data_IF_502517459683
#
_entry.id   IF_502517459683
#
_cell.length_a   1.000
_cell.length_b   1.000
_cell.length_c   1.000
_cell.angle_alpha   90.00
_cell.angle_beta   90.00
_cell.angle_gamma   90.00
#
_symmetry.space_group_name_H-M   'P 1'
#
loop_
_entity.id
_entity.type
_entity.pdbx_description
1 polymer ?
#
# COMPACT_ATOMS: atom_id res chain seq x y z
N UNK A 1 27.76 -23.44 -1.32
CA UNK A 1 27.41 -22.95 0.03
C UNK A 1 26.88 -21.89 -0.15
N UNK A 2 25.78 -21.12 0.83
CA UNK A 2 25.34 -20.20 0.45
C UNK A 2 25.93 -18.60 1.03
N UNK A 3 26.62 -18.02 0.57
CA UNK A 3 27.07 -16.71 0.99
C UNK A 3 26.24 -15.88 1.63
N UNK A 4 26.33 -16.37 2.88
CA UNK A 4 25.94 -15.67 3.88
C UNK A 4 25.83 -13.80 3.90
N UNK A 5 26.97 -13.21 3.58
CA UNK A 5 27.05 -11.92 3.13
C UNK A 5 26.23 -11.39 2.57
N UNK A 6 25.36 -11.91 1.60
CA UNK A 6 24.62 -11.33 0.55
C UNK A 6 22.86 -11.74 1.49
N UNK A 7 23.31 -12.31 2.43
CA UNK A 7 21.63 -12.09 3.07
C UNK A 7 21.37 -11.13 3.43
N UNK A 8 19.56 -11.23 3.21
CA UNK A 8 19.17 -9.61 3.25
C UNK A 8 19.30 -8.97 4.79
N UNK A 9 19.70 -8.06 5.13
CA UNK A 9 19.85 -7.56 6.61
C UNK A 9 17.76 -7.00 6.55
N UNK A 10 17.66 -7.05 7.65
CA UNK A 10 16.59 -6.72 8.61
C UNK A 10 15.45 -5.37 8.03
N UNK A 11 15.82 -4.62 7.14
CA UNK A 11 15.20 -3.58 6.71
C UNK A 11 15.37 -3.01 5.13
N UNK A 12 16.15 -4.03 4.39
CA UNK A 12 16.19 -3.51 2.96
C UNK A 12 14.78 -3.61 2.36
N UNK A 13 14.60 -2.28 1.19
CA UNK A 13 13.83 -2.41 0.47
C UNK A 13 14.07 -3.31 -0.69
N UNK A 14 12.75 -3.70 -1.42
CA UNK A 14 13.06 -4.47 -2.98
C UNK A 14 14.32 -3.50 -3.58
N UNK A 15 14.56 -2.37 -4.12
CA UNK A 15 15.29 -1.76 -5.24
C UNK A 15 16.24 -1.97 -4.06
N UNK A 16 16.91 -1.99 -3.06
CA UNK A 16 18.16 -1.86 -2.31
C UNK A 16 18.59 -3.00 -2.25
N UNK A 17 17.55 -4.08 -2.05
CA UNK A 17 18.03 -5.47 -2.07
C UNK A 17 18.50 -6.40 -3.47
N UNK A 18 17.60 -5.73 -4.74
CA UNK A 18 18.52 -5.66 -5.93
C UNK A 18 19.65 -5.27 -5.93
N UNK A 19 20.23 -3.30 -6.04
CA UNK A 19 20.88 -2.65 -6.28
C UNK A 19 22.48 -3.55 -5.14
N UNK A 20 21.80 -3.87 -4.57
CA UNK A 20 22.97 -4.76 -2.94
C UNK A 20 22.90 -6.14 -3.67
N UNK A 21 23.01 -6.83 -4.68
CA UNK A 21 22.90 -7.99 -4.88
C UNK A 21 22.64 -8.86 -3.82
N UNK A 22 21.73 -8.93 -3.15
CA UNK A 22 20.94 -9.44 -1.87
C UNK A 22 20.18 -10.91 -2.26
N UNK A 23 20.69 -11.99 -1.49
CA UNK A 23 19.72 -13.20 -1.89
C UNK A 23 18.50 -12.70 -1.75
N UNK A 24 17.41 -12.96 -3.37
CA UNK A 24 16.02 -12.74 -3.45
C UNK A 24 15.18 -13.98 -3.71
N UNK A 25 14.30 -15.06 -3.11
CA UNK A 25 13.70 -16.12 -3.23
C UNK A 25 12.41 -15.39 -4.90
N UNK A 26 13.13 -16.19 -5.68
CA UNK A 26 12.30 -15.36 -6.96
C UNK A 26 10.33 -15.89 -6.93
N UNK A 27 9.42 -15.19 -6.35
CA UNK A 27 7.86 -15.17 -6.34
C UNK A 27 7.55 -14.49 -6.92
N UNK A 28 7.99 -13.42 -8.43
CA UNK A 28 7.48 -12.51 -8.64
C UNK A 28 6.24 -12.23 -9.40
N UNK A 29 6.28 -14.07 -9.94
CA UNK A 29 5.20 -14.26 -11.00
C UNK A 29 3.71 -14.18 -9.80
N UNK A 30 3.85 -13.99 -8.81
CA UNK A 30 2.67 -13.49 -7.82
C UNK A 30 2.29 -12.04 -7.68
N UNK A 31 3.06 -11.24 -7.82
CA UNK A 31 3.37 -10.00 -8.05
C UNK A 31 2.54 -9.85 -9.05
N UNK A 32 2.60 -10.54 -10.02
CA UNK A 32 2.18 -10.70 -11.82
C UNK A 32 0.44 -10.19 -11.24
N UNK A 33 0.23 -11.31 -10.79
CA UNK A 33 -1.24 -11.63 -10.68
C UNK A 33 -1.57 -11.09 -9.89
N UNK A 34 -1.54 -10.10 -8.81
CA UNK A 34 -1.40 -9.24 -7.82
C UNK A 34 -1.75 -8.26 -8.36
N UNK A 35 -1.30 -7.38 -9.46
CA UNK A 35 -1.24 -6.39 -10.13
C UNK A 35 -2.20 -6.12 -11.00
N UNK A 36 -2.98 -7.43 -11.77
CA UNK A 36 -4.16 -7.60 -12.24
C UNK A 36 -5.45 -7.84 -11.50
N UNK A 37 -5.27 -8.06 -9.91
CA UNK A 37 -6.82 -8.36 -9.49
C UNK A 37 -7.66 -6.85 -9.40
N UNK A 38 -8.76 -7.28 -9.56
CA UNK A 38 -9.70 -6.16 -9.35
C UNK A 38 -9.93 -6.07 -7.94
N UNK A 39 -10.44 -4.49 -7.78
CA UNK A 39 -10.68 -3.89 -6.84
C UNK A 39 -9.70 -3.83 -5.76
N UNK A 40 -10.45 -3.73 -4.24
CA UNK A 40 -8.89 -3.53 -3.14
C UNK A 40 -8.78 -4.70 -2.85
N UNK A 41 -7.17 -5.04 -2.48
CA UNK A 41 -7.16 -6.27 -2.47
C UNK A 41 -6.17 -5.89 -0.91
N UNK A 42 -6.50 -7.24 -0.03
CA UNK A 42 -6.34 -7.51 1.09
C UNK A 42 -4.95 -8.44 1.59
N UNK A 43 -4.13 -8.48 2.17
CA UNK A 43 -3.28 -9.50 2.96
C UNK A 43 -2.47 -9.58 4.31
N UNK A 44 -3.60 -9.86 5.19
CA UNK A 44 -3.37 -10.44 6.16
C UNK A 44 -2.25 -11.50 6.57
N UNK A 45 -1.20 -10.98 7.22
CA UNK A 45 -0.19 -12.19 7.33
C UNK A 45 0.28 -11.63 8.50
N UNK A 46 0.99 -12.78 9.54
CA UNK A 46 1.72 -12.54 10.87
C UNK A 46 3.27 -11.48 10.51
N UNK A 47 3.20 -10.84 11.89
CA UNK A 47 4.42 -9.95 12.00
C UNK A 47 5.94 -10.48 11.46
N UNK A 48 6.54 -9.87 10.72
CA UNK A 48 7.86 -10.50 10.03
C UNK A 48 7.91 -11.26 8.94
N UNK A 49 6.72 -11.79 8.02
CA UNK A 49 6.58 -12.50 6.95
C UNK A 49 6.47 -11.73 5.50
N UNK A 50 7.33 -10.63 5.45
CA UNK A 50 7.91 -9.94 4.55
C UNK A 50 6.84 -9.08 3.79
N UNK A 51 5.75 -8.74 4.52
CA UNK A 51 4.65 -7.59 4.01
C UNK A 51 5.10 -6.63 3.29
N UNK A 52 6.00 -6.04 4.03
CA UNK A 52 6.84 -4.66 3.81
C UNK A 52 7.25 -4.64 2.97
N UNK A 53 8.18 -5.94 2.30
CA UNK A 53 9.05 -6.32 1.18
C UNK A 53 8.30 -6.08 -0.04
N UNK A 54 6.67 -7.40 0.37
CA UNK A 54 6.14 -7.29 -0.77
C UNK A 54 5.59 -5.82 -1.73
N UNK A 55 4.83 -4.58 -0.33
CA UNK A 55 4.51 -3.30 -0.46
C UNK A 55 5.60 -2.99 -1.59
N UNK A 56 7.13 -2.76 -1.11
CA UNK A 56 7.60 -2.02 -1.50
C UNK A 56 8.37 -2.89 -3.34
N UNK A 57 8.24 -3.88 -3.46
CA UNK A 57 8.08 -4.85 -4.66
C UNK A 57 7.37 -4.05 -5.20
N UNK A 58 5.95 -4.05 -5.46
CA UNK A 58 4.81 -3.68 -6.01
C UNK A 58 4.89 -1.90 -6.44
N UNK A 59 5.70 -1.65 -5.47
CA UNK A 59 6.18 0.18 -5.65
C UNK A 59 7.08 0.51 -6.46
N UNK A 60 7.83 -0.64 -6.37
CA UNK A 60 8.96 -0.47 -7.61
C UNK A 60 8.34 -1.04 -8.92
N UNK A 61 7.57 -1.75 -8.98
CA UNK A 61 7.00 -2.31 -10.10
C UNK A 61 5.99 -1.31 -11.04
N UNK A 62 5.22 -0.99 -9.92
CA UNK A 62 4.45 0.61 -10.89
C UNK A 62 5.18 1.34 -10.96
N UNK A 63 6.02 1.91 -9.85
CA UNK A 63 6.40 2.91 -10.42
C UNK A 63 7.92 3.04 -11.43
N UNK A 64 8.72 1.64 -11.35
CA UNK A 64 9.72 1.80 -12.02
C UNK A 64 9.80 0.62 -13.45
N UNK A 65 8.48 -0.21 -13.29
CA UNK A 65 8.57 -0.90 -14.31
C UNK A 65 9.04 -2.32 -13.92
N UNK A 66 10.01 -2.93 -15.06
CA UNK A 66 10.97 -3.81 -14.89
C UNK A 66 12.49 -3.65 -14.42
N UNK A 67 12.43 -2.63 -14.10
CA UNK A 67 14.43 -1.83 -14.08
C UNK A 67 14.51 -2.72 -12.88
N UNK A 68 13.79 -2.64 -11.77
CA UNK A 68 14.46 -3.43 -10.52
C UNK A 68 14.23 -5.40 -10.74
N UNK A 69 13.93 -5.50 -11.92
CA UNK A 69 13.29 -7.17 -11.75
C UNK A 69 13.73 -7.76 -12.89
N UNK A 70 14.92 -7.28 -13.56
CA UNK A 70 15.41 -7.77 -14.42
C UNK A 70 15.89 -9.33 -14.41
N UNK A 71 16.08 -10.44 -14.69
CA UNK A 71 16.11 -11.99 -14.57
C UNK A 71 14.75 -12.37 -13.74
N UNK A 72 13.84 -11.55 -13.11
CA UNK A 72 13.03 -12.25 -12.19
C UNK A 72 11.87 -12.53 -13.56
N UNK A 73 11.59 -13.85 -12.60
CA UNK A 73 10.24 -14.24 -13.74
C UNK A 73 9.28 -13.30 -14.16
N UNK A 74 8.70 -11.69 -13.20
CA UNK A 74 7.60 -11.05 -13.69
C UNK A 74 8.14 -10.26 -14.79
N UNK A 75 9.55 -9.99 -15.03
CA UNK A 75 10.31 -9.52 -16.29
C UNK A 75 9.66 -9.66 -17.21
N UNK A 76 9.25 -10.74 -18.02
CA UNK A 76 8.55 -11.00 -19.27
C UNK A 76 7.40 -10.88 -19.21
N UNK A 77 6.52 -11.69 -17.90
CA UNK A 77 5.33 -11.00 -18.10
C UNK A 77 4.67 -9.82 -17.95
N UNK A 78 5.54 -8.82 -17.62
CA UNK A 78 5.16 -7.23 -17.26
C UNK A 78 5.61 -6.68 -18.56
N UNK A 79 6.68 -6.88 -19.15
CA UNK A 79 7.10 -6.55 -20.54
C UNK A 79 6.23 -6.97 -21.66
N UNK A 80 5.10 -8.36 -21.08
CA UNK A 80 4.36 -8.28 -22.68
C UNK A 80 3.12 -7.44 -22.86
N UNK A 81 2.81 -7.22 -21.74
CA UNK A 81 1.51 -6.17 -21.33
C UNK A 81 1.59 -4.84 -21.16
N UNK A 82 2.12 -4.18 -20.26
CA UNK A 82 2.20 -3.33 -19.31
C UNK A 82 4.02 -2.69 -19.87
N UNK A 83 4.52 -2.71 -20.92
CA UNK A 83 5.91 -2.63 -21.32
C UNK A 83 5.98 -0.60 -21.37
N UNK A 84 6.70 -0.11 -20.74
CA UNK A 84 6.86 1.58 -20.47
C UNK A 84 5.82 1.91 -19.64
N UNK A 85 4.94 1.52 -19.11
CA UNK A 85 3.91 1.98 -18.26
C UNK A 85 4.50 1.87 -17.06
N UNK A 86 4.07 3.30 -16.34
CA UNK A 86 4.18 3.60 -15.29
C UNK A 86 3.43 4.60 -14.22
N UNK A 87 3.09 4.37 -13.49
CA UNK A 87 2.01 4.60 -12.09
C UNK A 87 2.31 5.97 -11.29
N UNK A 88 0.82 6.38 -10.86
CA UNK A 88 1.40 7.41 -9.49
C UNK A 88 1.11 5.94 -8.15
N UNK A 89 2.23 5.80 -7.51
CA UNK A 89 1.89 5.04 -6.29
C UNK A 89 1.68 5.99 -5.08
N UNK A 90 0.81 6.07 -4.88
CA UNK A 90 0.64 6.78 -3.66
C UNK A 90 0.83 5.57 -1.78
N UNK A 91 2.05 5.41 -1.30
CA UNK A 91 2.29 4.44 -0.24
C UNK A 91 1.99 5.12 0.73
N UNK A 92 1.16 4.25 2.02
CA UNK A 92 0.92 5.10 3.17
C UNK A 92 1.12 3.80 4.16
N UNK A 93 2.01 4.17 5.29
CA UNK A 93 2.85 3.19 5.96
C UNK A 93 2.09 3.62 7.37
N UNK A 94 0.98 3.19 8.01
CA UNK A 94 0.20 3.90 9.33
C UNK A 94 0.99 3.21 10.79
N UNK A 95 2.36 2.14 10.18
CA UNK A 95 3.02 1.93 11.39
C UNK A 95 3.84 2.92 11.78
N UNK A 96 4.58 4.07 11.07
CA UNK A 96 5.24 4.58 10.59
C UNK A 96 4.77 6.47 11.44
N UNK A 97 3.07 6.10 11.50
CA UNK A 97 2.14 7.40 12.41
C UNK A 97 2.84 7.22 13.53
N UNK A 98 3.02 8.34 14.40
CA UNK A 98 2.56 8.41 15.49
C UNK A 98 2.10 9.64 15.80
N UNK A 99 1.02 9.51 16.59
CA UNK A 99 0.10 10.08 17.07
C UNK A 99 -1.04 9.66 18.11
N UNK A 100 -1.21 11.12 19.12
CA UNK A 100 -2.06 11.28 19.78
C UNK A 100 -3.73 11.21 19.76
N UNK A 101 -4.06 12.16 18.59
CA UNK A 101 -5.51 12.00 18.82
C UNK A 101 -6.18 11.73 17.24
N UNK A 102 -7.33 11.82 16.55
CA UNK A 102 -7.76 11.73 15.52
C UNK A 102 -7.13 13.05 14.86
N UNK A 103 -7.03 14.14 15.11
CA UNK A 103 -6.70 15.34 14.06
C UNK A 103 -4.98 15.23 13.54
N UNK A 104 -4.13 14.78 14.87
CA UNK A 104 -2.35 14.52 14.43
C UNK A 104 -2.59 13.22 13.60
N UNK A 105 -3.88 12.19 13.71
CA UNK A 105 -3.97 11.07 12.49
C UNK A 105 -4.08 11.54 11.12
N UNK A 106 -5.25 12.84 11.07
CA UNK A 106 -5.40 13.05 9.72
C UNK A 106 -4.36 13.99 9.27
N UNK A 107 -4.01 14.88 10.21
CA UNK A 107 -2.68 16.00 9.94
C UNK A 107 -1.31 15.03 9.21
N UNK A 108 -0.87 13.98 9.84
CA UNK A 108 -0.03 13.16 9.39
C UNK A 108 0.00 12.44 8.09
N UNK A 109 -1.18 11.72 8.06
CA UNK A 109 -2.42 11.31 6.73
C UNK A 109 -1.69 12.48 5.74
N UNK A 110 -2.28 13.55 5.76
CA UNK A 110 -2.03 14.89 4.72
C UNK A 110 -0.96 14.85 4.43
N UNK A 111 0.00 15.44 5.36
CA UNK A 111 1.79 15.19 5.18
C UNK A 111 2.03 14.55 4.21
N UNK A 112 2.04 12.87 4.50
CA UNK A 112 2.81 11.53 3.92
C UNK A 112 1.79 11.72 2.26
N UNK A 113 0.24 11.97 2.33
CA UNK A 113 -0.07 12.23 0.88
C UNK A 113 0.62 13.35 0.07
N UNK A 114 0.97 14.71 0.55
CA UNK A 114 1.69 15.95 0.26
C UNK A 114 3.12 15.55 -0.42
N UNK A 115 3.77 14.50 0.45
CA UNK A 115 5.17 13.77 0.59
C UNK A 115 4.91 13.54 -1.27
N UNK A 116 4.31 12.22 -0.87
CA UNK A 116 4.02 11.36 -2.80
C UNK A 116 3.83 12.54 -3.44
N UNK A 117 2.33 13.41 -3.44
CA UNK A 117 2.77 14.82 -4.50
C UNK A 117 3.91 15.19 -5.27
N UNK A 118 4.95 15.44 -4.03
CA UNK A 118 6.07 16.46 -4.10
C UNK A 118 6.86 15.09 -4.93
N UNK A 119 7.11 14.22 -4.30
CA UNK A 119 8.72 13.02 -4.90
C UNK A 119 7.95 12.74 -5.84
N UNK A 120 7.04 12.23 -6.80
CA UNK A 120 7.00 11.87 -7.80
C UNK A 120 6.07 12.76 -8.58
N UNK A 121 5.93 14.28 -8.67
CA UNK A 121 6.11 15.20 -9.32
C UNK A 121 3.98 15.34 -9.70
N UNK A 122 3.22 14.65 -8.79
CA UNK A 122 1.95 14.27 -9.04
C UNK A 122 1.34 16.09 -9.46
N UNK A 123 0.67 15.60 -10.78
CA UNK A 123 -0.34 17.25 -11.08
C UNK A 123 -1.42 16.76 -10.33
N UNK A 124 -1.77 17.53 -9.73
CA UNK A 124 -2.88 17.82 -8.12
C UNK A 124 -3.57 19.25 -8.55
N UNK A 125 -4.75 19.62 -8.69
CA UNK A 125 -5.22 21.00 -8.90
C UNK A 125 -4.79 21.28 -6.95
N UNK A 126 -5.54 23.12 -6.85
CA UNK A 126 -5.33 23.56 -5.62
C UNK A 126 -5.66 22.93 -4.47
N UNK A 127 -4.32 22.20 -3.30
CA UNK A 127 -4.59 22.20 -2.07
C UNK A 127 -5.24 22.67 -1.06
N UNK A 128 -6.28 22.92 -0.38
CA UNK A 128 -6.77 23.90 0.72
C UNK A 128 -6.11 23.36 1.91
N UNK A 129 -5.69 24.60 2.79
CA UNK A 129 -5.38 24.22 4.40
C UNK A 129 -6.50 23.30 4.87
N UNK A 130 -8.01 23.57 4.64
CA UNK A 130 -9.13 22.48 5.28
C UNK A 130 -9.17 21.12 4.38
N UNK A 131 -8.50 20.74 3.58
CA UNK A 131 -8.37 19.76 2.78
C UNK A 131 -8.57 18.47 4.25
N UNK A 132 -8.99 17.46 4.46
CA UNK A 132 -8.80 15.97 4.90
C UNK A 132 -7.66 15.12 4.15
N UNK A 133 -7.49 14.11 4.59
CA UNK A 133 -6.61 13.07 3.76
C UNK A 133 -7.58 12.63 3.04
N UNK A 134 -8.78 12.18 2.96
CA UNK A 134 -9.70 11.80 1.96
C UNK A 134 -9.68 12.57 0.83
N UNK A 135 -10.03 14.44 1.21
CA UNK A 135 -10.14 15.63 0.23
C UNK A 135 -8.75 15.17 -0.85
N UNK A 136 -7.42 15.04 -0.13
CA UNK A 136 -6.37 15.16 -0.74
C UNK A 136 -6.43 13.91 -1.26
N UNK A 137 -6.49 12.71 -1.02
CA UNK A 137 -6.71 11.86 -1.99
C UNK A 137 -7.46 11.58 -3.16
N UNK A 138 -9.15 12.06 -2.85
CA UNK A 138 -10.02 12.14 -4.05
C UNK A 138 -9.50 13.22 -4.99
N UNK A 139 -8.67 14.49 -4.57
CA UNK A 139 -7.87 15.18 -5.81
C UNK A 139 -7.15 14.36 -6.39
N UNK A 140 -5.99 13.68 -5.75
CA UNK A 140 -4.68 13.03 -6.67
C UNK A 140 -5.40 12.13 -7.50
N UNK A 141 -6.79 11.11 -6.84
CA UNK A 141 -6.91 10.13 -8.05
C UNK A 141 -7.97 10.84 -9.18
N UNK A 142 -8.98 11.92 -8.75
CA UNK A 142 -9.40 12.93 -10.03
C UNK A 142 -8.89 13.45 -10.84
N UNK A 143 -7.80 13.65 -10.56
CA UNK A 143 -7.11 14.64 -11.32
C UNK A 143 -6.25 13.47 -12.01
N UNK A 144 -6.03 12.25 -11.69
CA UNK A 144 -5.40 11.52 -12.43
C UNK A 144 -5.78 9.90 -12.59
N UNK A 145 -6.85 9.90 -13.25
CA UNK A 145 -7.59 8.44 -13.63
C UNK A 145 -6.75 7.90 -13.95
N UNK A 146 -7.22 6.42 -13.86
CA UNK A 146 -6.43 5.22 -14.46
C UNK A 146 -5.32 5.30 -13.97
N UNK A 147 -4.71 6.01 -13.23
CA UNK A 147 -3.25 6.00 -13.28
C UNK A 147 -2.69 6.20 -11.74
N UNK A 148 -4.04 6.05 -10.71
CA UNK A 148 -3.40 5.72 -9.35
C UNK A 148 -3.37 4.54 -8.60
N UNK A 149 -2.21 3.92 -7.78
CA UNK A 149 -2.05 2.76 -7.31
C UNK A 149 -2.01 3.07 -6.24
N UNK A 150 -2.62 2.56 -5.04
CA UNK A 150 -2.87 2.98 -3.49
C UNK A 150 -2.22 1.98 -2.64
N UNK A 151 -1.28 2.48 -2.04
CA UNK A 151 -0.52 0.61 -0.88
C UNK A 151 -0.67 1.52 0.36
N UNK A 152 -1.24 0.80 1.04
CA UNK A 152 -1.67 0.72 2.67
C UNK A 152 -0.61 -0.29 3.42
N UNK A 153 0.54 -0.32 3.85
CA UNK A 153 0.73 -0.81 5.01
C UNK A 153 0.24 -0.68 6.49
N UNK A 154 0.65 -2.01 6.77
CA UNK A 154 -0.05 -1.85 8.80
C UNK A 154 -1.10 -1.06 9.02
N UNK A 155 -2.60 -1.07 7.87
CA UNK A 155 -3.56 -0.34 8.26
C UNK A 155 -4.50 -0.59 9.85
N UNK A 156 -4.09 -1.46 10.14
CA UNK A 156 -4.70 -2.23 11.44
C UNK A 156 -3.96 -1.37 12.76
N UNK A 157 -2.77 -1.31 12.77
CA UNK A 157 -1.57 -0.44 13.58
C UNK A 157 -2.40 0.71 14.45
N UNK A 158 -3.15 1.82 14.17
CA UNK A 158 -3.51 2.61 14.96
C UNK A 158 -4.73 1.79 16.05
N UNK A 159 -5.12 1.00 15.49
CA UNK A 159 -6.16 0.52 16.16
C UNK A 159 -5.63 -0.56 17.10
N UNK A 160 -4.46 -1.56 16.81
CA UNK A 160 -4.00 -2.56 17.63
C UNK A 160 -3.21 -1.53 19.08
N UNK A 161 -2.48 -0.06 18.34
CA UNK A 161 -1.95 0.59 19.32
C UNK A 161 -3.09 1.15 20.38
N UNK A 162 -4.20 1.65 20.46
CA UNK A 162 -5.01 1.77 21.20
C UNK A 162 -5.85 1.15 21.92
N UNK A 163 -5.92 -0.41 21.81
CA UNK A 163 -6.71 -1.53 22.25
C UNK A 163 -7.27 -1.37 24.04
N UNK A 164 -5.91 -0.46 24.56
CA UNK A 164 -6.01 -0.20 26.13
C UNK A 164 -6.53 1.25 25.97
N UNK A 165 -6.84 1.96 25.59
CA UNK A 165 -7.72 3.12 24.99
C UNK A 165 -8.93 3.28 24.12
N UNK A 166 -10.31 2.81 24.63
CA UNK A 166 -11.55 2.80 24.33
C UNK A 166 -12.23 3.71 23.72
N UNK A 167 -12.06 4.82 24.10
CA UNK A 167 -11.86 6.47 23.29
C UNK A 167 -11.48 6.32 22.37
N UNK A 168 -10.13 6.51 22.58
CA UNK A 168 -9.23 7.01 21.44
C UNK A 168 -9.24 6.06 20.30
N UNK A 169 -9.75 4.38 20.27
CA UNK A 169 -9.64 3.65 19.88
C UNK A 169 -10.87 3.61 18.74
N UNK A 170 -12.01 3.88 19.20
CA UNK A 170 -13.18 4.52 18.48
C UNK A 170 -13.14 6.39 17.90
N UNK A 171 -12.18 6.56 18.48
CA UNK A 171 -11.62 8.15 17.12
C UNK A 171 -11.28 7.35 15.97
N UNK A 172 -10.13 6.41 15.83
CA UNK A 172 -9.30 6.14 14.85
C UNK A 172 -10.30 5.38 14.20
N UNK A 173 -11.19 4.32 14.61
CA UNK A 173 -11.88 3.19 13.90
C UNK A 173 -13.05 4.44 13.20
N UNK A 174 -13.02 5.02 13.75
CA UNK A 174 -14.09 6.32 12.86
C UNK A 174 -13.36 6.93 11.75
N UNK A 175 -12.48 7.49 12.11
CA UNK A 175 -11.87 8.46 10.72
C UNK A 175 -11.40 7.15 10.16
N UNK A 176 -10.93 6.16 10.20
CA UNK A 176 -10.43 5.37 8.76
C UNK A 176 -11.56 4.41 8.42
N UNK A 177 -12.65 4.38 9.03
CA UNK A 177 -14.15 4.09 8.49
C UNK A 177 -14.44 5.17 7.37
N UNK A 178 -14.06 6.60 7.69
CA UNK A 178 -14.48 7.39 6.86
C UNK A 178 -13.25 7.09 5.40
N UNK A 179 -11.99 7.19 6.20
CA UNK A 179 -10.85 7.62 4.82
C UNK A 179 -11.43 6.35 3.57
N UNK A 180 -11.71 4.72 4.27
CA UNK A 180 -11.70 3.83 3.56
C UNK A 180 -13.34 3.91 2.90
N UNK A 181 -13.80 5.04 3.14
CA UNK A 181 -15.03 4.91 2.69
C UNK A 181 -14.90 6.37 1.43
N UNK A 182 -13.99 7.47 1.18
CA UNK A 182 -13.27 8.07 0.06
C UNK A 182 -12.79 6.92 -0.66
N UNK A 183 -11.79 5.88 -0.55
CA UNK A 183 -11.09 5.21 -1.27
C UNK A 183 -12.22 4.19 -1.96
N UNK A 184 -13.40 3.61 -1.19
CA UNK A 184 -14.98 2.78 -1.70
C UNK A 184 -14.83 3.97 -2.73
N UNK A 185 -15.31 5.11 -2.70
CA UNK A 185 -15.84 6.20 -4.04
C UNK A 185 -15.32 5.84 -5.39
N UNK A 186 -13.59 6.08 -5.25
CA UNK A 186 -12.38 6.40 -5.98
C UNK A 186 -11.97 5.15 -6.56
N UNK A 187 -12.66 3.87 -5.81
CA UNK A 187 -11.89 2.62 -6.11
C UNK A 187 -11.87 2.53 -7.84
N UNK A 188 -12.84 2.45 -8.63
CA UNK A 188 -12.69 2.14 -9.95
C UNK A 188 -12.05 3.43 -10.78
N UNK A 189 -11.68 4.29 -10.03
CA UNK A 189 -10.76 5.32 -10.68
C UNK A 189 -9.08 4.98 -10.75
N UNK A 190 -8.57 4.45 -9.40
CA UNK A 190 -7.75 4.24 -8.94
C UNK A 190 -7.27 2.65 -10.28
N UNK A 191 -5.68 2.18 -10.49
CA UNK A 191 -4.89 1.09 -11.05
C UNK A 191 -5.22 -0.07 -10.49
N UNK A 192 -4.91 0.47 -8.95
CA UNK A 192 -4.59 -0.87 -8.05
C UNK A 192 -4.75 -0.13 -6.59
N UNK A 193 -5.56 -1.11 -5.64
CA UNK A 193 -5.10 -0.84 -4.17
C UNK A 193 -4.27 -2.27 -3.46
N UNK A 194 -3.96 -1.97 -2.64
CA UNK A 194 -3.42 -3.17 -2.06
C UNK A 194 -2.95 -3.01 -0.38
N UNK A 195 -3.28 -3.52 0.37
CA UNK A 195 -3.89 -3.40 1.94
C UNK A 195 -3.04 -4.09 2.61
N UNK A 196 -1.85 -4.05 3.41
CA UNK A 196 -1.76 -5.24 4.36
C UNK A 196 -2.15 -4.68 6.19
N UNK A 197 -1.84 -5.94 6.92
CA UNK A 197 -1.97 -5.78 8.13
C UNK A 197 -1.90 -7.03 8.83
N UNK A 198 -2.41 -7.18 10.17
CA UNK A 198 -2.26 -8.24 11.04
C UNK A 198 -3.55 -8.83 11.50
N UNK A 199 -4.39 -7.85 12.16
CA UNK A 199 -5.85 -8.27 12.92
C UNK A 199 -6.44 -7.83 11.37
N UNK A 200 -7.48 -9.06 11.46
CA UNK A 200 -8.71 -9.05 11.00
C UNK A 200 -9.78 -8.49 11.64
N UNK A 201 -9.48 -7.12 12.36
CA UNK A 201 -10.50 -6.20 12.77
C UNK A 201 -10.90 -5.51 11.91
N UNK A 202 -10.89 -5.53 10.40
CA UNK A 202 -11.02 -5.71 8.89
C UNK A 202 -12.71 -6.08 8.85
N UNK A 203 -12.57 -7.65 9.26
CA UNK A 203 -14.05 -8.07 8.40
C UNK A 203 -15.29 -7.71 9.60
N UNK A 204 -15.35 -6.29 10.73
CA UNK A 204 -16.69 -6.73 11.21
C UNK A 204 -17.04 -5.01 11.39
N UNK A 205 -16.51 -3.56 11.15
CA UNK A 205 -15.81 -2.81 11.58
C UNK A 205 -15.38 -1.90 10.47
N UNK A 206 -14.10 -2.04 10.24
CA UNK A 206 -13.49 -0.23 9.51
C UNK A 206 -13.91 -0.88 7.46
N UNK A 207 -13.72 -2.17 7.66
CA UNK A 207 -14.03 -2.68 5.59
C UNK A 207 -15.35 -2.92 5.52
N UNK A 208 -16.66 -2.78 6.67
CA UNK A 208 -17.85 -2.41 5.99
C UNK A 208 -17.91 -0.99 4.86
N UNK A 209 -16.68 -0.70 4.76
CA UNK A 209 -16.57 0.51 3.89
C UNK A 209 -16.56 -0.32 2.63
N UNK A 210 -15.56 -1.25 2.20
CA UNK A 210 -15.25 -2.07 1.44
C UNK A 210 -15.56 -3.10 1.16
N UNK A 211 -17.03 -2.99 0.73
CA UNK A 211 -17.77 -3.98 0.49
C UNK A 211 -17.42 -5.19 -0.94
N UNK A 212 -16.35 -5.07 -1.52
CA UNK A 212 -15.10 -5.84 -2.55
C UNK A 212 -13.82 -5.94 -2.44
N UNK A 213 -13.56 -5.52 -1.24
CA UNK A 213 -12.44 -6.27 -0.50
C UNK A 213 -11.72 -7.70 -0.57
N UNK A 214 -10.75 -8.15 -1.26
CA UNK A 214 -10.53 -9.11 -1.43
C UNK A 214 -9.70 -9.75 -0.26
N UNK A 215 -9.63 -10.65 0.54
CA UNK A 215 -8.57 -10.78 1.38
C UNK A 215 -7.77 -12.69 1.05
N UNK A 216 -6.07 -11.92 0.45
CA UNK A 216 -5.85 -13.16 -0.24
C UNK A 216 -5.34 -13.58 0.84
N UNK A 217 -5.25 -13.52 1.45
CA UNK A 217 -4.68 -14.75 2.67
C UNK A 217 -5.49 -15.95 3.10
N UNK A 218 -7.01 -15.58 2.37
CA UNK A 218 -7.50 -17.03 2.64
C UNK A 218 -8.06 -17.93 1.59
N UNK A 219 -7.39 -17.33 0.26
CA UNK A 219 -7.06 -17.97 -0.81
C UNK A 219 -6.21 -19.06 -0.89
N UNK A 220 -6.84 -20.63 -1.19
CA UNK A 220 -6.24 -21.30 -1.48
C UNK A 220 -4.57 -21.29 -2.76
N UNK A 221 -5.14 -20.68 -3.31
CA UNK A 221 -4.42 -20.13 -4.69
C UNK A 221 -2.51 -19.50 -4.31
N UNK A 222 -3.10 -18.67 -2.97
CA UNK A 222 -2.40 -17.78 -2.33
C UNK A 222 -1.80 -18.08 -0.45
N UNK A 223 -2.53 -19.25 -0.42
CA UNK A 223 -1.89 -19.26 1.55
C UNK A 223 -1.33 -20.45 1.50
#
# INVERSE_FOLDING_TARGET
MVDITKLPKAKSGFEELRLSNQIYVDHTDLIYEFAYLEGPNFLSRPRRFGKSLLISSLESLFSNGTEFFKGLKIEKLWEERERGNTYKVIRLDFSSLIFSDKNEFNFRLCERLKDNILTQNIKVRELLTTDDAGTILYKIVTDNPGKVVLLIDEYDYPLTHSLDDKDLFEEYRKYIQGFFGTIKSETSKMRFIFITGVGRFAKTSVFSQLNNLRDLGLEAKFA
#
